data_IF_277225221589
#
_entry.id   IF_277225221589
#
_cell.length_a   1.000
_cell.length_b   1.000
_cell.length_c   1.000
_cell.angle_alpha   90.00
_cell.angle_beta   90.00
_cell.angle_gamma   90.00
#
_symmetry.space_group_name_H-M   'P 1'
#
loop_
_entity.id
_entity.type
_entity.pdbx_description
1 polymer ?
#
# COMPACT_ATOMS: atom_id res chain seq x y z
N UNK A 1 8.39 -21.94 -28.97
CA UNK A 1 9.56 -22.20 -28.17
C UNK A 1 9.93 -20.96 -27.74
N UNK A 2 9.40 -20.23 -26.81
CA UNK A 2 10.23 -18.91 -26.06
C UNK A 2 11.37 -19.11 -25.61
N UNK A 3 12.69 -18.54 -26.13
CA UNK A 3 13.59 -18.40 -25.50
C UNK A 3 13.75 -17.91 -24.05
N UNK A 4 14.26 -19.04 -23.10
CA UNK A 4 14.03 -18.31 -21.50
C UNK A 4 14.91 -17.85 -21.36
N UNK A 5 14.60 -16.67 -20.96
CA UNK A 5 14.99 -15.13 -20.75
C UNK A 5 16.07 -15.54 -19.08
N UNK A 6 17.18 -14.82 -19.16
CA UNK A 6 18.54 -15.60 -17.92
C UNK A 6 17.71 -15.25 -16.60
N UNK A 7 17.37 -16.24 -15.84
CA UNK A 7 16.72 -15.63 -14.49
C UNK A 7 17.96 -14.63 -14.19
N UNK A 8 17.10 -13.09 -13.21
CA UNK A 8 18.04 -12.44 -12.03
C UNK A 8 18.69 -12.94 -11.60
N UNK A 9 19.84 -12.04 -11.49
CA UNK A 9 21.09 -12.46 -10.99
C UNK A 9 20.66 -12.21 -9.18
N UNK A 10 21.37 -13.07 -8.67
CA UNK A 10 21.69 -13.45 -6.77
C UNK A 10 22.65 -12.97 -6.54
N UNK A 11 22.23 -11.63 -6.45
CA UNK A 11 23.43 -10.65 -6.02
C UNK A 11 22.71 -9.35 -4.59
N UNK A 12 23.39 -9.06 -3.87
CA UNK A 12 22.84 -7.44 -3.36
C UNK A 12 22.61 -6.91 -3.99
N UNK A 13 21.84 -6.09 -4.35
CA UNK A 13 21.53 -5.06 -5.22
C UNK A 13 21.33 -3.23 -4.95
N UNK A 14 22.09 -2.82 -6.12
CA UNK A 14 21.64 -1.69 -5.16
C UNK A 14 20.26 -0.83 -6.11
N UNK A 15 19.58 0.57 -5.46
CA UNK A 15 18.56 1.27 -6.22
C UNK A 15 18.29 0.74 -7.82
N UNK A 16 19.11 1.53 -8.55
CA UNK A 16 19.02 1.61 -9.95
C UNK A 16 19.12 0.21 -10.00
N UNK A 17 19.45 -0.69 -9.95
CA UNK A 17 19.53 -2.04 -10.30
C UNK A 17 17.91 -2.49 -9.90
N UNK A 18 17.61 -2.47 -8.50
CA UNK A 18 16.27 -3.15 -8.46
C UNK A 18 15.08 -2.14 -9.12
N UNK A 19 15.51 -1.01 -9.74
CA UNK A 19 14.44 -0.31 -10.51
C UNK A 19 14.81 -1.10 -12.08
N UNK A 20 15.92 -0.60 -12.68
CA UNK A 20 15.49 -2.08 -14.20
C UNK A 20 15.36 -3.60 -13.61
N UNK A 21 15.36 -4.21 -12.81
CA UNK A 21 14.99 -5.29 -12.94
C UNK A 21 13.37 -4.91 -12.30
N UNK A 22 12.99 -4.31 -11.89
CA UNK A 22 11.50 -3.89 -11.68
C UNK A 22 10.58 -4.20 -13.26
N UNK A 23 11.48 -2.74 -13.82
CA UNK A 23 11.03 -2.85 -15.17
C UNK A 23 10.97 -3.96 -16.42
N UNK A 24 12.42 -4.50 -15.93
CA UNK A 24 12.69 -5.91 -16.50
C UNK A 24 12.00 -6.83 -16.55
N UNK A 25 11.31 -6.87 -15.00
CA UNK A 25 10.12 -7.80 -14.90
C UNK A 25 8.89 -7.96 -15.36
N UNK A 26 8.37 -6.36 -15.57
CA UNK A 26 7.11 -6.56 -15.82
C UNK A 26 7.44 -6.49 -17.28
N UNK A 27 8.54 -6.47 -17.76
CA UNK A 27 8.26 -6.16 -19.58
C UNK A 27 8.23 -7.66 -19.87
N UNK A 28 9.26 -8.72 -18.98
CA UNK A 28 9.03 -9.71 -19.68
C UNK A 28 8.12 -10.50 -19.49
N UNK A 29 7.30 -10.14 -18.31
CA UNK A 29 6.11 -10.85 -17.68
C UNK A 29 4.62 -10.17 -17.28
N UNK A 30 4.68 -9.20 -18.76
CA UNK A 30 3.42 -8.04 -18.12
C UNK A 30 2.53 -8.51 -17.78
N UNK A 31 1.53 -9.95 -17.93
CA UNK A 31 0.37 -10.71 -18.33
C UNK A 31 0.59 -11.00 -16.54
N UNK A 32 1.85 -11.24 -16.38
CA UNK A 32 1.80 -11.86 -14.50
C UNK A 32 2.42 -11.06 -13.25
N UNK A 33 2.53 -9.64 -14.03
CA UNK A 33 2.46 -8.87 -13.05
C UNK A 33 1.61 -7.68 -12.82
N UNK A 34 1.17 -7.11 -14.05
CA UNK A 34 0.43 -6.24 -14.39
C UNK A 34 -0.82 -6.39 -14.62
N UNK A 35 -1.04 -7.45 -14.88
CA UNK A 35 -2.78 -7.94 -15.01
C UNK A 35 -2.98 -8.67 -13.33
N UNK A 36 -2.42 -8.98 -12.91
CA UNK A 36 -2.40 -9.57 -11.33
C UNK A 36 -2.84 -8.04 -10.78
N UNK A 37 -2.19 -6.99 -10.79
CA UNK A 37 -2.40 -6.14 -10.15
C UNK A 37 -3.55 -5.56 -10.29
N UNK A 38 -4.33 -5.47 -11.76
CA UNK A 38 -4.90 -4.63 -12.47
C UNK A 38 -6.35 -6.14 -11.92
N UNK A 39 -6.56 -7.08 -12.17
CA UNK A 39 -7.84 -7.41 -11.22
C UNK A 39 -7.67 -7.20 -9.53
N UNK A 40 -6.98 -6.55 -9.22
CA UNK A 40 -6.93 -6.39 -7.51
C UNK A 40 -7.35 -4.63 -7.44
N UNK A 41 -6.84 -4.09 -8.43
CA UNK A 41 -7.17 -2.61 -8.80
C UNK A 41 -8.85 -2.39 -9.46
N UNK A 42 -8.99 -3.25 -10.22
CA UNK A 42 -10.62 -3.13 -10.76
C UNK A 42 -11.34 -3.94 -9.59
N UNK A 43 -10.91 -4.78 -8.59
CA UNK A 43 -11.87 -5.14 -7.69
C UNK A 43 -12.01 -4.03 -6.84
N UNK A 44 -10.87 -3.23 -6.47
CA UNK A 44 -11.06 -2.22 -5.77
C UNK A 44 -12.19 -1.07 -5.91
N UNK A 45 -11.80 -0.73 -6.76
CA UNK A 45 -12.80 0.37 -8.21
C UNK A 45 -13.56 0.11 -8.30
N UNK A 46 -14.04 -1.46 -8.12
CA UNK A 46 -15.56 -1.78 -7.88
C UNK A 46 -16.21 -1.69 -6.88
N UNK A 47 -15.64 -1.48 -5.78
CA UNK A 47 -16.23 -1.11 -4.29
C UNK A 47 -16.18 0.28 -3.98
N UNK A 48 -15.39 0.66 -4.91
CA UNK A 48 -15.39 2.41 -4.67
C UNK A 48 -16.32 2.87 -5.49
N UNK A 49 -16.83 2.07 -6.58
CA UNK A 49 -17.94 2.79 -7.49
C UNK A 49 -19.45 2.43 -6.37
N UNK A 50 -19.39 0.80 -6.39
CA UNK A 50 -20.62 0.77 -5.72
C UNK A 50 -20.70 1.65 -4.11
N UNK A 51 -19.77 1.84 -3.44
CA UNK A 51 -20.21 2.82 -2.51
C UNK A 51 -19.99 4.47 -2.96
N UNK A 52 -19.82 4.92 -3.79
CA UNK A 52 -20.14 6.06 -4.53
C UNK A 52 -21.58 6.52 -5.02
N UNK A 53 -22.04 5.06 -5.39
CA UNK A 53 -23.53 4.70 -6.08
C UNK A 53 -24.58 4.59 -4.67
N UNK A 54 -23.56 4.08 -3.99
CA UNK A 54 -24.82 4.30 -1.99
C UNK A 54 -24.42 6.00 -2.11
N UNK A 55 -23.67 6.80 -1.66
CA UNK A 55 -23.44 7.73 -1.58
C UNK A 55 -24.76 8.84 -2.00
N UNK A 56 -24.87 8.96 -3.35
CA UNK A 56 -25.41 9.53 -4.49
C UNK A 56 -26.68 9.66 -4.47
N UNK A 57 -27.19 7.86 -3.83
CA UNK A 57 -28.11 7.31 -3.93
C UNK A 57 -28.79 8.36 -2.35
N UNK A 58 -27.67 8.07 -0.95
CA UNK A 58 -28.41 8.70 -0.09
C UNK A 58 -28.58 10.48 -0.10
N UNK A 59 -27.51 10.97 -0.86
CA UNK A 59 -27.32 12.54 -1.00
C UNK A 59 -28.88 12.72 -1.67
N UNK A 60 -29.01 12.37 -3.03
CA UNK A 60 -30.05 12.71 -3.51
C UNK A 60 -31.55 12.64 -2.60
N UNK A 61 -32.02 11.39 -2.39
CA UNK A 61 -32.95 11.20 -1.63
C UNK A 61 -33.52 11.70 0.01
N UNK A 62 -32.19 11.99 0.99
CA UNK A 62 -32.52 12.46 2.62
C UNK A 62 -31.83 13.78 2.66
N UNK A 63 -31.05 14.58 1.46
CA UNK A 63 -31.48 16.37 1.56
C UNK A 63 -30.12 16.50 2.68
N UNK A 64 -28.98 15.81 2.88
CA UNK A 64 -28.79 15.19 4.40
C UNK A 64 -27.45 17.01 4.91
N UNK A 65 -28.22 17.47 5.74
CA UNK A 65 -27.59 18.56 6.66
C UNK A 65 -25.71 18.68 6.59
N UNK A 66 -24.98 19.61 6.66
CA UNK A 66 -23.66 19.94 6.03
C UNK A 66 -23.24 18.80 7.22
N UNK A 67 -23.43 18.47 8.41
CA UNK A 67 -22.72 17.87 9.19
C UNK A 67 -22.67 16.16 8.68
N UNK A 68 -23.92 15.73 8.20
CA UNK A 68 -24.11 14.51 7.90
C UNK A 68 -23.16 14.62 6.27
N UNK A 69 -23.34 15.69 5.42
CA UNK A 69 -22.11 15.41 4.41
C UNK A 69 -20.89 15.10 4.45
N UNK A 70 -20.20 16.00 5.59
CA UNK A 70 -18.96 15.89 6.30
C UNK A 70 -18.79 14.60 6.73
N UNK A 71 -19.84 13.37 7.22
CA UNK A 71 -19.28 12.29 7.57
C UNK A 71 -19.23 11.00 6.26
N UNK A 72 -20.55 11.48 5.64
CA UNK A 72 -20.18 10.65 4.53
C UNK A 72 -18.93 10.94 3.79
N UNK A 73 -18.59 12.30 3.70
CA UNK A 73 -16.58 12.70 2.60
C UNK A 73 -16.14 11.50 3.49
N UNK A 74 -15.86 11.67 4.74
CA UNK A 74 -15.14 10.92 5.58
C UNK A 74 -14.93 9.69 5.53
N UNK A 75 -16.16 9.08 5.75
CA UNK A 75 -16.24 7.37 5.51
C UNK A 75 -15.87 7.21 3.99
N UNK A 76 -15.94 7.87 2.93
CA UNK A 76 -15.40 7.59 1.35
C UNK A 76 -14.00 8.10 1.92
N UNK A 77 -13.29 8.91 2.37
CA UNK A 77 -11.94 8.66 2.58
C UNK A 77 -11.23 7.60 3.21
N UNK A 78 -12.05 7.57 4.25
CA UNK A 78 -11.81 6.03 4.80
C UNK A 78 -11.65 5.16 4.17
N UNK A 79 -12.68 4.50 3.61
CA UNK A 79 -12.80 3.29 2.27
C UNK A 79 -11.74 3.29 1.66
N UNK A 80 -11.48 4.56 0.82
CA UNK A 80 -10.82 4.34 -0.46
C UNK A 80 -8.99 4.19 -0.18
N UNK A 81 -8.95 5.08 1.23
CA UNK A 81 -7.77 4.27 2.03
C UNK A 81 -7.42 2.89 2.05
N UNK A 82 -8.45 2.51 3.08
CA UNK A 82 -8.89 0.87 3.31
C UNK A 82 -8.52 0.35 1.94
N UNK A 83 -9.48 0.47 0.62
CA UNK A 83 -9.19 -0.24 -0.61
C UNK A 83 -7.59 -0.28 -1.12
N UNK A 84 -7.11 0.98 -0.94
CA UNK A 84 -5.71 1.03 -1.45
C UNK A 84 -4.14 0.73 -0.91
N UNK A 85 -4.50 0.37 0.79
CA UNK A 85 -3.64 -0.35 1.35
C UNK A 85 -4.04 -1.81 0.94
N UNK A 86 -5.39 -2.48 0.95
CA UNK A 86 -5.30 -3.54 0.93
C UNK A 86 -5.44 -4.01 -0.67
N UNK A 87 -5.52 -3.42 -1.81
CA UNK A 87 -4.90 -4.13 -3.34
C UNK A 87 -3.53 -3.67 -3.09
N UNK A 88 -2.78 -3.06 -2.53
CA UNK A 88 -1.31 -2.81 -2.30
C UNK A 88 -0.56 -3.91 -1.61
N UNK A 89 -0.87 -4.33 -0.74
CA UNK A 89 -0.92 -5.17 0.38
C UNK A 89 -0.78 -6.63 -0.68
N UNK A 90 -2.02 -7.06 -0.59
CA UNK A 90 -2.40 -8.36 -1.77
C UNK A 90 -1.41 -8.22 -2.97
N UNK A 91 -1.58 -7.08 -3.95
CA UNK A 91 -0.12 -7.11 -4.83
C UNK A 91 0.67 -7.54 -4.67
N UNK A 92 1.55 -6.89 -3.59
CA UNK A 92 2.59 -7.34 -2.39
C UNK A 92 2.98 -8.54 -2.36
N UNK A 93 1.91 -9.35 -1.60
CA UNK A 93 1.78 -10.72 -1.69
C UNK A 93 2.28 -11.30 -2.44
N UNK A 94 0.88 -11.44 -3.77
CA UNK A 94 1.22 -11.65 -5.22
C UNK A 94 2.32 -12.04 -5.85
N UNK A 95 2.80 -10.88 -5.65
CA UNK A 95 3.86 -10.61 -6.84
C UNK A 95 5.54 -10.99 -5.78
N UNK A 96 5.54 -11.02 -4.82
CA UNK A 96 6.41 -11.56 -4.01
C UNK A 96 7.04 -13.07 -3.77
N UNK A 97 5.99 -13.91 -4.74
CA UNK A 97 5.91 -15.73 -4.86
C UNK A 97 6.07 -15.16 -6.49
N UNK A 98 5.62 -14.48 -7.71
CA UNK A 98 5.89 -14.52 -8.87
C UNK A 98 7.69 -13.80 -8.78
N UNK A 99 8.18 -12.92 -8.06
CA UNK A 99 9.66 -12.65 -8.29
C UNK A 99 10.37 -14.05 -7.87
N UNK A 100 10.24 -14.50 -6.92
CA UNK A 100 10.90 -15.74 -6.44
C UNK A 100 10.76 -16.75 -7.75
N UNK A 101 9.58 -16.97 -8.16
CA UNK A 101 9.61 -17.48 -9.48
C UNK A 101 10.28 -17.48 -10.47
N UNK A 102 10.77 -15.99 -10.61
CA UNK A 102 11.42 -15.30 -11.91
C UNK A 102 13.28 -15.32 -11.33
N UNK A 103 13.34 -15.18 -10.01
CA UNK A 103 15.17 -16.03 -9.39
C UNK A 103 15.18 -17.35 -9.33
N UNK A 104 14.34 -17.80 -9.04
CA UNK A 104 14.74 -19.37 -9.15
C UNK A 104 14.61 -20.01 -10.61
N UNK A 105 14.22 -19.43 -11.11
CA UNK A 105 14.23 -19.91 -12.69
C UNK A 105 12.69 -21.08 -13.03
N UNK A 106 11.97 -20.37 -12.52
CA UNK A 106 10.79 -21.91 -12.26
C UNK A 106 9.64 -21.02 -13.07
N UNK A 107 8.63 -21.90 -13.79
CA UNK A 107 7.75 -21.33 -14.47
C UNK A 107 6.62 -19.89 -13.98
N UNK A 108 6.51 -19.13 -14.14
CA UNK A 108 5.96 -17.72 -13.60
C UNK A 108 4.57 -17.82 -14.26
N UNK A 109 3.62 -18.23 -13.60
CA UNK A 109 2.19 -17.82 -13.53
C UNK A 109 1.23 -17.81 -12.29
N UNK A 110 0.28 -17.33 -12.58
CA UNK A 110 -0.29 -16.80 -11.65
C UNK A 110 -0.85 -17.84 -10.70
N UNK A 111 -1.77 -19.17 -11.32
CA UNK A 111 -2.43 -19.94 -10.75
C UNK A 111 -1.28 -20.69 -9.72
N UNK A 112 0.20 -20.82 -10.27
CA UNK A 112 1.16 -21.37 -9.38
C UNK A 112 1.58 -19.94 -8.25
N UNK A 113 1.24 -19.38 -8.45
CA UNK A 113 1.97 -18.07 -7.15
C UNK A 113 0.55 -18.07 -6.07
N UNK A 114 -0.79 -18.52 -6.51
CA UNK A 114 -1.95 -18.52 -5.81
C UNK A 114 -1.78 -19.68 -5.44
N UNK A 115 -1.71 -21.12 -5.88
CA UNK A 115 -1.56 -22.00 -5.22
C UNK A 115 -0.23 -22.01 -3.89
N UNK A 116 0.84 -21.20 -4.15
CA UNK A 116 1.74 -20.97 -3.10
C UNK A 116 1.41 -20.18 -2.10
N UNK A 117 0.53 -19.53 -2.27
CA UNK A 117 0.00 -18.30 -1.47
C UNK A 117 -1.46 -18.80 -0.73
N UNK A 118 -2.04 -19.56 -1.24
CA UNK A 118 -3.05 -20.37 -0.84
C UNK A 118 -3.26 -21.28 0.85
N UNK A 119 -1.73 -21.58 1.27
CA UNK A 119 -1.91 -21.72 2.49
C UNK A 119 -1.82 -20.84 3.71
N UNK A 120 -1.60 -19.67 2.69
CA UNK A 120 -1.11 -18.44 3.83
C UNK A 120 -2.04 -17.58 3.64
N UNK A 121 -3.09 -17.97 3.17
CA UNK A 121 -3.80 -16.66 2.91
C UNK A 121 -4.63 -16.22 4.00
N UNK A 122 -4.97 -16.82 5.18
CA UNK A 122 -4.69 -16.40 6.31
C UNK A 122 -3.91 -15.31 7.23
N UNK A 123 -2.99 -15.69 6.90
CA UNK A 123 -1.89 -14.67 7.20
C UNK A 123 -2.00 -13.64 6.45
N UNK A 124 -1.53 -13.82 5.38
CA UNK A 124 -1.70 -12.61 4.24
C UNK A 124 -2.89 -11.91 4.53
N UNK A 125 -4.05 -12.46 5.03
CA UNK A 125 -5.39 -11.44 4.98
C UNK A 125 -5.05 -10.63 6.44
N UNK A 126 -4.54 -11.40 7.66
CA UNK A 126 -4.49 -10.79 8.92
C UNK A 126 -3.74 -9.57 9.01
N UNK A 127 -2.67 -9.78 8.45
CA UNK A 127 -1.65 -8.93 7.88
C UNK A 127 -2.37 -7.46 7.09
N UNK A 128 -2.90 -7.72 6.39
CA UNK A 128 -3.70 -6.99 5.45
C UNK A 128 -4.24 -6.18 6.12
N UNK A 129 -5.42 -6.24 7.05
CA UNK A 129 -6.37 -6.01 7.58
C UNK A 129 -5.75 -5.10 8.70
N UNK A 130 -4.13 -5.60 9.59
CA UNK A 130 -3.98 -4.96 10.12
C UNK A 130 -2.90 -3.58 9.54
N UNK A 131 -2.86 -3.98 8.13
CA UNK A 131 -2.28 -2.69 7.63
C UNK A 131 -3.80 -1.29 7.20
N UNK A 132 -4.66 -1.97 7.17
CA UNK A 132 -5.65 -1.30 6.28
C UNK A 132 -6.34 -0.69 8.14
N UNK A 133 -6.46 -1.49 8.90
CA UNK A 133 -7.20 -0.76 10.49
C UNK A 133 -6.39 0.33 10.67
N UNK A 134 -5.09 -0.10 11.29
CA UNK A 134 -4.66 0.20 12.16
C UNK A 134 -3.92 1.57 11.75
N UNK A 135 -3.49 2.22 10.20
CA UNK A 135 -3.70 3.56 9.61
C UNK A 135 -5.19 4.50 9.93
N UNK A 136 -6.16 3.69 9.76
CA UNK A 136 -7.47 3.99 9.74
C UNK A 136 -7.63 5.22 11.10
N UNK A 137 -7.56 4.03 12.05
CA UNK A 137 -7.39 4.48 13.37
C UNK A 137 -6.97 5.78 13.84
N UNK A 138 -5.49 5.90 13.26
CA UNK A 138 -4.59 6.78 13.56
C UNK A 138 -4.97 8.05 12.91
N UNK A 139 -5.56 7.85 11.89
CA UNK A 139 -6.30 9.04 10.73
C UNK A 139 -7.38 9.75 11.72
N UNK A 140 -8.25 8.38 11.95
CA UNK A 140 -9.43 9.33 12.97
C UNK A 140 -9.17 9.76 13.78
N UNK A 141 -7.90 9.64 14.65
CA UNK A 141 -7.05 10.21 16.05
C UNK A 141 -6.71 11.63 15.61
N UNK A 142 -5.83 11.69 14.18
CA UNK A 142 -5.56 12.85 13.80
C UNK A 142 -6.60 13.71 13.83
N UNK A 143 -7.43 13.77 12.58
CA UNK A 143 -9.01 14.26 13.15
C UNK A 143 -9.41 14.51 13.77
N UNK A 144 -10.08 13.74 14.50
CA UNK A 144 -10.16 14.20 15.81
C UNK A 144 -10.07 15.47 16.61
N UNK A 145 -8.03 15.38 16.73
CA UNK A 145 -7.49 16.03 17.15
C UNK A 145 -7.27 17.34 16.87
N UNK A 146 -7.35 17.58 15.51
CA UNK A 146 -7.78 18.56 14.24
C UNK A 146 -9.35 19.11 14.16
N UNK A 147 -10.25 18.32 14.25
CA UNK A 147 -11.55 19.18 14.75
C UNK A 147 -11.36 19.71 16.02
N UNK A 148 -11.26 19.05 17.14
CA UNK A 148 -11.28 19.91 18.75
C UNK A 148 -10.09 21.00 18.55
N UNK A 149 -8.79 21.46 17.76
CA UNK A 149 -8.77 22.26 17.49
C UNK A 149 -9.26 23.90 16.96
N UNK A 150 -9.91 23.28 15.44
CA UNK A 150 -10.59 23.97 15.00
C UNK A 150 -12.13 24.55 15.64
N UNK A 151 -12.25 23.87 16.30
CA UNK A 151 -13.71 24.56 17.47
C UNK A 151 -13.44 24.64 18.08
N UNK A 152 -11.82 24.60 19.04
CA UNK A 152 -12.02 25.94 20.09
C UNK A 152 -11.17 27.29 19.76
N UNK A 153 -10.31 27.11 17.97
CA UNK A 153 -9.84 27.97 17.83
C UNK A 153 -11.30 29.14 17.23
N UNK A 154 -12.10 28.59 16.39
CA UNK A 154 -13.24 29.02 16.09
C UNK A 154 -14.03 29.98 17.32
N UNK A 155 -14.00 29.11 18.47
CA UNK A 155 -15.24 29.29 19.52
C UNK A 155 -14.22 30.73 20.62
N UNK A 156 -12.97 31.01 20.17
CA UNK A 156 -12.38 31.79 20.88
C UNK A 156 -12.40 33.11 20.16
N UNK A 157 -12.47 33.38 18.47
CA UNK A 157 -12.44 33.95 17.87
C UNK A 157 -13.98 34.56 17.93
N UNK A 158 -14.48 34.06 17.77
CA UNK A 158 -16.37 34.34 18.05
C UNK A 158 -16.73 34.69 19.81
N UNK A 159 -16.42 34.34 20.47
CA UNK A 159 -16.33 35.16 21.42
C UNK A 159 -15.94 36.25 21.86
N UNK A 160 -14.44 36.09 21.47
CA UNK A 160 -14.03 37.70 20.74
C UNK A 160 -14.67 38.62 20.25
N UNK A 161 -15.03 38.33 19.13
CA UNK A 161 -16.10 39.34 18.62
C UNK A 161 -17.39 39.41 18.95
N UNK A 162 -18.15 38.59 19.62
CA UNK A 162 -19.12 39.13 20.63
C UNK A 162 -19.23 39.80 21.91
N UNK A 163 -18.09 39.64 22.28
CA UNK A 163 -17.57 40.51 23.74
C UNK A 163 -17.52 41.93 22.95
N UNK A 164 -16.70 42.33 21.97
CA UNK A 164 -16.81 43.94 21.39
C UNK A 164 -17.74 44.32 20.86
N UNK A 165 -18.97 43.42 20.91
CA UNK A 165 -19.99 44.02 20.32
C UNK A 165 -19.72 44.38 18.74
N UNK A 166 -18.84 44.26 18.25
CA UNK A 166 -18.80 44.30 16.64
C UNK A 166 -18.03 45.48 16.46
N UNK A 167 -17.65 46.36 17.71
CA UNK A 167 -16.97 47.34 17.89
C UNK A 167 -15.33 47.07 18.00
N UNK A 168 -14.57 47.96 17.24
CA UNK A 168 -13.02 47.60 17.19
C UNK A 168 -12.18 48.05 18.35
N UNK A 169 -12.31 47.90 19.78
CA UNK A 169 -12.09 48.13 20.76
C UNK A 169 -10.65 48.39 21.38
N UNK A 170 -9.95 49.24 21.09
CA UNK A 170 -8.31 49.32 21.04
C UNK A 170 -7.94 49.20 22.12
N UNK A 171 -8.59 48.96 23.92
CA UNK A 171 -7.87 49.04 24.63
C UNK A 171 -8.25 47.98 25.65
N UNK A 172 -8.95 47.18 25.38
CA UNK A 172 -8.78 45.77 26.34
C UNK A 172 -8.73 44.74 25.05
N UNK A 173 -7.21 44.58 24.97
CA UNK A 173 -6.63 43.35 24.19
C UNK A 173 -6.82 42.28 24.75
N UNK A 174 -7.88 41.39 24.43
CA UNK A 174 -7.71 39.95 24.13
C UNK A 174 -6.25 39.52 23.77
N UNK A 175 -5.86 38.37 24.67
CA UNK A 175 -4.70 37.66 24.05
C UNK A 175 -4.78 38.02 22.51
N UNK A 176 -3.92 38.84 21.49
CA UNK A 176 -4.57 38.50 20.06
C UNK A 176 -4.52 37.74 19.57
N UNK A 177 -5.02 37.46 18.16
CA UNK A 177 -5.40 36.25 18.00
C UNK A 177 -3.85 35.65 17.74
N UNK A 178 -2.68 36.12 17.51
CA UNK A 178 -1.36 35.41 17.80
C UNK A 178 -1.34 35.09 19.41
N UNK A 179 -1.17 35.07 20.67
CA UNK A 179 -1.27 34.89 21.70
C UNK A 179 -1.84 33.28 21.39
N UNK A 180 -3.68 33.71 21.55
CA UNK A 180 -3.72 31.90 21.41
C UNK A 180 -3.71 30.92 20.33
N UNK A 181 -3.35 31.36 18.88
CA UNK A 181 -2.68 30.79 17.98
C UNK A 181 -1.39 30.24 18.17
N UNK A 182 -0.41 30.91 18.78
CA UNK A 182 0.68 30.64 19.44
C UNK A 182 0.67 29.51 20.24
N UNK A 183 -0.44 29.35 21.84
CA UNK A 183 -0.50 28.67 22.71
C UNK A 183 -1.26 27.35 22.25
N UNK A 184 -2.29 27.22 21.16
CA UNK A 184 -2.35 26.28 20.79
C UNK A 184 -1.63 25.39 19.89
N UNK A 185 -1.07 26.47 19.10
CA UNK A 185 0.07 25.81 17.60
C UNK A 185 0.76 24.94 18.77
N UNK A 186 1.52 25.15 19.78
CA UNK A 186 2.54 24.30 20.72
C UNK A 186 2.03 23.31 21.07
N UNK A 187 0.56 23.11 21.05
CA UNK A 187 0.15 21.61 21.53
C UNK A 187 -0.15 20.99 20.39
N UNK A 188 -0.83 21.71 19.41
CA UNK A 188 -1.76 20.70 18.73
C UNK A 188 -0.74 20.15 17.32
N UNK A 189 0.94 20.87 17.13
CA UNK A 189 1.26 20.73 16.15
C UNK A 189 2.50 19.57 16.45
N UNK A 190 2.89 19.55 17.81
CA UNK A 190 3.76 18.84 18.42
C UNK A 190 2.61 17.50 18.27
N UNK A 191 1.15 17.28 18.80
CA UNK A 191 0.51 16.18 19.16
C UNK A 191 0.38 15.68 17.40
N UNK A 192 -0.09 16.50 16.38
CA UNK A 192 -0.03 15.83 15.17
C UNK A 192 1.25 15.75 14.15
N UNK A 193 2.34 15.91 14.78
CA UNK A 193 3.49 15.71 14.33
C UNK A 193 3.64 14.31 14.87
N UNK A 194 3.70 13.95 16.37
CA UNK A 194 3.53 12.79 17.24
C UNK A 194 3.03 11.76 16.55
N UNK A 195 1.61 11.81 16.54
CA UNK A 195 0.51 10.96 15.48
C UNK A 195 1.36 10.41 14.55
N UNK A 196 1.35 11.47 13.23
CA UNK A 196 1.77 11.40 12.12
C UNK A 196 3.19 10.44 12.37
N UNK A 197 4.02 10.54 13.01
CA UNK A 197 5.87 10.34 12.99
C UNK A 197 5.26 8.69 13.52
N UNK A 198 4.48 8.18 14.74
CA UNK A 198 4.21 7.19 14.63
C UNK A 198 3.87 6.35 13.91
N UNK A 199 2.84 7.09 13.01
CA UNK A 199 2.19 6.34 12.24
C UNK A 199 3.36 6.26 10.78
N UNK A 200 3.71 6.99 10.53
CA UNK A 200 5.16 6.59 9.78
C UNK A 200 6.26 5.80 10.21
N UNK A 201 6.71 5.16 11.58
CA UNK A 201 7.35 4.06 11.95
C UNK A 201 6.66 2.96 12.02
N UNK A 202 5.28 2.91 12.14
CA UNK A 202 4.43 1.76 12.34
C UNK A 202 4.65 1.29 10.80
N UNK A 203 4.46 2.45 9.76
CA UNK A 203 3.96 2.13 8.34
C UNK A 203 5.93 1.50 7.70
N UNK A 204 6.77 2.09 8.04
CA UNK A 204 8.07 1.71 8.03
C UNK A 204 8.47 -0.05 8.09
N UNK A 205 7.73 0.03 9.56
CA UNK A 205 7.47 -0.88 10.40
C UNK A 205 7.28 -2.38 10.11
N UNK A 206 5.96 -2.05 9.18
CA UNK A 206 5.12 -3.05 8.70
C UNK A 206 5.04 -3.42 6.85
N UNK A 207 6.48 -2.39 6.48
CA UNK A 207 5.94 -2.18 5.21
C UNK A 207 6.30 -3.66 3.82
N UNK A 208 7.51 -4.59 5.30
CA UNK A 208 7.21 -6.23 5.04
C UNK A 208 6.45 -7.08 5.29
N UNK A 209 5.65 -6.39 5.97
CA UNK A 209 4.45 -7.85 6.28
C UNK A 209 3.49 -8.60 5.79
N UNK A 210 3.53 -7.91 3.95
CA UNK A 210 2.37 -8.64 3.55
C UNK A 210 3.22 -9.70 2.61
N UNK A 211 4.71 -9.25 2.10
CA UNK A 211 5.59 -10.43 1.52
C UNK A 211 5.95 -11.28 2.68
N UNK A 212 6.67 -11.14 3.73
CA UNK A 212 6.79 -11.95 4.47
C UNK A 212 5.72 -13.13 4.89
N UNK A 213 4.34 -12.76 5.22
CA UNK A 213 3.50 -13.41 4.83
C UNK A 213 2.95 -14.90 4.13
N UNK A 214 3.38 -14.08 2.84
CA UNK A 214 3.11 -14.56 1.81
C UNK A 214 4.60 -15.30 1.35
N UNK A 215 5.59 -15.03 1.81
CA UNK A 215 7.04 -16.07 1.36
C UNK A 215 7.47 -16.74 2.76
N UNK A 216 7.03 -16.63 3.66
CA UNK A 216 7.47 -17.99 5.11
C UNK A 216 6.38 -18.17 5.63
N UNK A 217 6.78 -19.49 6.06
CA UNK A 217 5.78 -20.12 6.94
C UNK A 217 5.31 -19.70 8.31
N UNK A 218 4.85 -18.65 7.94
CA UNK A 218 4.63 -17.99 9.81
C UNK A 218 3.18 -17.63 9.63
N UNK A 219 2.72 -17.55 11.17
CA UNK A 219 1.28 -16.71 11.42
C UNK A 219 1.66 -15.36 11.12
N UNK A 220 0.17 -15.03 11.33
CA UNK A 220 0.36 -13.54 11.33
C UNK A 220 1.02 -12.37 12.18
N UNK A 221 1.26 -13.17 13.32
CA UNK A 221 2.04 -12.17 14.36
C UNK A 221 3.50 -12.42 14.42
N UNK A 222 4.14 -13.58 13.51
CA UNK A 222 5.33 -14.07 12.80
C UNK A 222 5.74 -12.82 12.20
N UNK A 223 4.61 -13.13 11.27
CA UNK A 223 5.42 -11.92 10.11
C UNK A 223 5.23 -10.77 10.44
N UNK A 224 4.37 -10.39 11.12
CA UNK A 224 4.43 -8.81 11.62
C UNK A 224 6.08 -8.55 12.55
N UNK A 225 6.08 -9.10 13.43
CA UNK A 225 7.10 -9.23 14.11
C UNK A 225 8.63 -9.64 13.62
N UNK A 226 8.60 -10.51 12.45
CA UNK A 226 9.83 -10.48 11.45
C UNK A 226 9.83 -9.32 10.54
N UNK A 227 8.75 -8.42 10.18
CA UNK A 227 9.31 -7.40 9.24
C UNK A 227 9.63 -6.11 10.19
N UNK A 228 9.10 -6.45 11.65
CA UNK A 228 9.49 -5.43 12.33
C UNK A 228 11.52 -5.44 12.41
N UNK A 229 11.59 -6.73 12.67
CA UNK A 229 13.20 -6.86 13.42
C UNK A 229 14.19 -6.78 11.57
N UNK A 230 13.62 -7.06 10.75
CA UNK A 230 14.01 -6.65 9.32
C UNK A 230 14.30 -5.25 9.34
N UNK A 231 13.63 -4.55 9.02
CA UNK A 231 13.40 -3.05 9.22
C UNK A 231 14.05 -2.34 10.11
N UNK A 232 13.92 -2.96 11.82
CA UNK A 232 14.96 -2.50 12.73
C UNK A 232 16.49 -2.44 12.05
N UNK A 233 16.57 -3.41 11.96
CA UNK A 233 18.63 -3.88 11.64
C UNK A 233 18.99 -2.78 10.67
N UNK A 234 18.11 -2.58 9.75
CA UNK A 234 18.44 -2.13 8.44
C UNK A 234 17.76 -0.49 8.03
N UNK A 235 17.18 0.03 9.15
CA UNK A 235 16.23 1.60 9.02
C UNK A 235 17.08 2.20 8.17
N UNK A 236 18.02 2.45 8.42
CA UNK A 236 18.82 3.80 7.53
C UNK A 236 19.01 3.56 5.80
N UNK A 237 19.17 2.28 5.54
CA UNK A 237 18.84 1.64 4.05
C UNK A 237 17.69 1.74 4.00
N UNK A 238 16.85 1.29 4.48
CA UNK A 238 15.62 0.78 3.74
C UNK A 238 14.98 2.42 3.75
N UNK A 239 15.05 3.30 4.36
CA UNK A 239 14.22 4.90 4.57
C UNK A 239 15.17 5.19 3.36
N UNK A 240 16.39 5.23 3.22
CA UNK A 240 17.40 6.06 2.39
C UNK A 240 16.76 5.61 0.86
N UNK A 241 16.10 3.89 0.66
CA UNK A 241 16.35 3.44 -0.46
C UNK A 241 15.08 4.09 -0.57
N UNK A 242 13.48 3.72 0.17
CA UNK A 242 12.39 4.34 -0.15
C UNK A 242 12.03 5.89 -0.62
N UNK A 243 12.88 6.78 0.25
CA UNK A 243 13.14 8.08 0.05
C UNK A 243 13.60 8.30 -1.34
N UNK A 244 14.82 7.60 -1.75
CA UNK A 244 15.32 7.70 -3.05
C UNK A 244 14.48 7.51 -4.35
N UNK A 245 13.81 6.70 -4.02
CA UNK A 245 12.53 5.55 -4.60
C UNK A 245 11.41 6.89 -4.88
N UNK A 246 11.35 7.25 -3.53
CA UNK A 246 9.73 8.44 -3.59
C UNK A 246 10.34 9.50 -4.88
N UNK A 247 11.74 10.08 -4.45
CA UNK A 247 12.81 11.04 -5.00
C UNK A 247 12.37 10.95 -7.11
N UNK A 248 12.47 9.86 -7.18
CA UNK A 248 12.49 9.53 -8.69
C UNK A 248 11.25 9.26 -9.33
N UNK A 249 10.21 8.63 -7.97
CA UNK A 249 9.26 8.16 -8.56
C UNK A 249 8.33 9.31 -8.73
N UNK A 250 8.50 10.65 -8.17
CA UNK A 250 8.03 11.80 -7.65
C UNK A 250 7.67 12.16 -9.28
N UNK A 251 8.86 12.49 -10.13
CA UNK A 251 8.63 13.63 -11.52
C UNK A 251 7.98 12.52 -12.11
N UNK A 252 7.93 11.44 -12.34
CA UNK A 252 7.08 10.04 -13.26
C UNK A 252 5.46 10.63 -12.70
N UNK A 253 5.49 10.22 -11.80
CA UNK A 253 3.88 10.41 -11.25
C UNK A 253 3.39 11.89 -11.71
N UNK A 254 4.22 12.92 -11.44
CA UNK A 254 2.93 13.79 -11.23
C UNK A 254 2.75 14.72 -12.45
N UNK A 255 3.96 13.99 -13.48
CA UNK A 255 3.00 14.13 -15.00
C UNK A 255 2.61 13.35 -15.80
N UNK A 256 2.01 12.22 -14.81
CA UNK A 256 0.73 10.88 -14.98
C UNK A 256 -0.32 11.31 -14.36
N UNK A 257 -0.42 11.62 -13.20
CA UNK A 257 -1.65 11.33 -12.19
C UNK A 257 -2.39 13.20 -12.38
N UNK A 258 -1.31 13.72 -12.92
CA UNK A 258 -2.21 15.48 -12.69
C UNK A 258 -3.12 15.10 -14.54
N UNK A 259 -2.79 15.40 -15.45
CA UNK A 259 -3.79 14.76 -16.53
C UNK A 259 -4.64 13.85 -16.28
N UNK A 260 -4.46 12.68 -15.58
CA UNK A 260 -5.35 11.80 -15.22
C UNK A 260 -6.14 12.08 -14.32
N UNK A 261 -6.27 12.76 -13.43
CA UNK A 261 -7.47 13.51 -12.35
C UNK A 261 -8.20 14.63 -13.08
N UNK A 262 -7.56 15.20 -14.18
CA UNK A 262 -8.47 16.44 -14.73
C UNK A 262 -9.06 15.47 -16.14
N UNK A 263 -8.59 14.87 -16.56
CA UNK A 263 -9.15 13.79 -17.85
C UNK A 263 -10.45 12.80 -16.85
N UNK A 264 -9.94 12.22 -15.78
CA UNK A 264 -10.95 11.70 -15.14
C UNK A 264 -12.13 12.61 -14.49
N UNK A 265 -12.12 13.79 -14.52
CA UNK A 265 -13.13 14.58 -13.69
C UNK A 265 -13.58 15.25 -15.46
N UNK A 266 -13.01 15.67 -15.87
CA UNK A 266 -13.92 15.62 -17.42
C UNK A 266 -14.79 14.43 -17.87
N UNK A 267 -14.19 12.89 -17.71
CA UNK A 267 -14.75 11.50 -18.08
C UNK A 267 -15.88 11.84 -17.16
N UNK A 268 -15.62 12.09 -15.88
CA UNK A 268 -17.12 12.39 -14.84
C UNK A 268 -18.11 12.61 -15.25
N UNK A 269 -18.08 14.14 -16.06
CA UNK A 269 -18.93 14.90 -16.17
C UNK A 269 -19.73 14.63 -17.96
N UNK A 270 -18.68 13.57 -18.50
CA UNK A 270 -19.43 13.31 -19.98
C UNK A 270 -19.73 12.24 -19.89
N UNK A 271 -19.37 11.05 -18.69
CA UNK A 271 -20.33 9.76 -18.72
C UNK A 271 -21.58 10.08 -17.46
N UNK A 272 -22.15 11.06 -17.15
CA UNK A 272 -22.99 11.52 -16.11
C UNK A 272 -23.78 10.90 -16.44
N UNK A 273 -24.43 10.65 -17.63
CA UNK A 273 -25.92 9.81 -17.99
C UNK A 273 -25.90 8.43 -18.65
N UNK A 274 -24.62 8.13 -18.32
CA UNK A 274 -24.30 6.54 -18.81
C UNK A 274 -24.59 5.64 -17.53
N UNK A 275 -25.24 4.68 -17.43
CA UNK A 275 -25.50 3.78 -16.48
C UNK A 275 -24.16 3.81 -15.84
N UNK A 276 -24.37 3.30 -14.76
CA UNK A 276 -22.82 2.87 -13.43
C UNK A 276 -22.32 2.03 -13.93
N UNK A 277 -23.27 1.13 -14.76
CA UNK A 277 -22.14 -0.38 -14.92
C UNK A 277 -20.97 0.00 -16.09
N UNK A 278 -21.17 0.93 -17.49
CA UNK A 278 -21.12 1.65 -18.55
C UNK A 278 -20.00 2.70 -18.10
N UNK A 279 -19.88 3.74 -16.84
CA UNK A 279 -19.11 4.24 -16.35
C UNK A 279 -18.02 4.16 -15.73
N UNK A 280 -17.94 2.82 -15.12
CA UNK A 280 -17.06 1.73 -14.72
C UNK A 280 -16.33 1.07 -15.58
N UNK A 281 -16.68 0.86 -16.41
CA UNK A 281 -16.05 -0.20 -17.68
C UNK A 281 -15.24 0.80 -18.35
N UNK A 282 -15.63 1.78 -18.77
CA UNK A 282 -15.10 3.20 -19.38
C UNK A 282 -13.96 3.51 -18.30
N UNK A 283 -13.61 3.46 -16.90
CA UNK A 283 -13.07 3.72 -16.37
C UNK A 283 -11.50 3.07 -16.11
N UNK A 284 -11.36 1.24 -16.69
CA UNK A 284 -11.05 0.45 -16.90
C UNK A 284 -9.58 0.72 -17.53
N UNK A 285 -9.33 1.29 -18.53
CA UNK A 285 -8.29 2.27 -19.09
C UNK A 285 -7.25 2.91 -17.64
N UNK A 286 -8.18 3.89 -16.69
CA UNK A 286 -7.01 4.41 -16.14
C UNK A 286 -6.96 3.37 -14.82
N UNK A 287 -7.82 1.99 -14.40
CA UNK A 287 -6.99 1.18 -13.59
C UNK A 287 -5.55 0.67 -14.24
N UNK A 288 -6.13 0.60 -15.49
CA UNK A 288 -4.62 -0.45 -15.96
C UNK A 288 -3.41 0.40 -15.82
N UNK A 289 -3.36 1.65 -15.59
CA UNK A 289 -2.62 2.77 -15.71
C UNK A 289 -2.24 2.68 -14.14
N UNK A 290 -2.62 3.27 -13.37
CA UNK A 290 -2.87 2.59 -11.99
C UNK A 290 -2.28 1.14 -11.01
N UNK A 291 -2.90 0.24 -11.90
CA UNK A 291 -2.31 -1.03 -11.22
C UNK A 291 -1.02 -1.64 -12.10
N UNK A 292 -0.38 -0.97 -13.48
CA UNK A 292 0.99 -0.67 -14.00
C UNK A 292 1.82 -0.17 -12.77
N UNK A 293 1.63 1.31 -12.19
CA UNK A 293 2.62 2.16 -11.73
C UNK A 293 2.02 1.34 -9.99
N UNK A 294 0.99 0.68 -9.63
CA UNK A 294 1.20 -0.48 -8.10
C UNK A 294 2.24 -1.60 -8.72
N UNK A 295 2.01 -2.15 -9.76
CA UNK A 295 3.03 -3.25 -9.97
C UNK A 295 4.47 -2.80 -10.05
N UNK A 296 4.61 -1.82 -10.65
CA UNK A 296 5.60 -1.83 -10.58
C UNK A 296 6.80 -0.94 -9.33
N UNK A 297 5.80 -0.11 -8.60
CA UNK A 297 6.25 -0.15 -7.11
C UNK A 297 6.07 -1.44 -6.18
N UNK A 298 5.22 -1.93 -6.03
CA UNK A 298 5.54 -3.36 -5.24
C UNK A 298 6.48 -4.41 -5.88
N UNK A 299 6.79 -4.11 -6.92
CA UNK A 299 8.10 -5.25 -7.35
C UNK A 299 9.62 -4.47 -7.23
N UNK A 300 9.47 -3.10 -7.04
CA UNK A 300 10.46 -2.84 -6.27
C UNK A 300 10.53 -2.81 -4.97
N UNK A 301 10.04 -2.81 -3.71
CA UNK A 301 9.27 -3.04 -2.58
C UNK A 301 9.95 -4.26 -2.23
N UNK A 302 9.55 -5.49 -2.63
CA UNK A 302 9.26 -6.87 -3.10
C UNK A 302 11.05 -7.03 -3.26
N UNK A 303 12.25 -6.49 -4.27
CA UNK A 303 13.23 -6.97 -4.48
C UNK A 303 13.98 -5.81 -3.42
N UNK A 304 13.71 -5.14 -2.55
CA UNK A 304 14.09 -4.64 -1.78
C UNK A 304 14.40 -5.81 -0.27
N UNK A 305 13.07 -5.95 -0.28
CA UNK A 305 12.95 -7.10 0.90
C UNK A 305 14.14 -8.12 0.46
N UNK A 306 14.08 -9.03 -0.66
CA UNK A 306 14.83 -9.97 -1.24
C UNK A 306 16.57 -9.54 -0.68
N UNK A 307 17.18 -8.34 -0.99
CA UNK A 307 18.17 -7.68 -1.13
C UNK A 307 18.73 -7.40 0.69
N UNK A 308 17.49 -7.15 1.79
CA UNK A 308 17.38 -7.12 2.70
C UNK A 308 18.05 -8.60 3.53
N UNK A 309 17.17 -9.52 3.14
CA UNK A 309 17.51 -10.82 3.51
C UNK A 309 18.63 -11.67 3.11
N UNK A 310 18.67 -11.19 1.55
CA UNK A 310 20.35 -11.76 1.08
C UNK A 310 21.73 -11.43 2.17
N UNK A 311 21.59 -10.18 2.26
CA UNK A 311 22.29 -9.24 3.45
C UNK A 311 22.36 -10.03 4.68
N UNK A 312 21.40 -10.18 5.42
CA UNK A 312 21.17 -10.07 6.52
C UNK A 312 21.10 -12.09 6.72
N UNK A 313 20.77 -13.07 6.24
CA UNK A 313 20.22 -14.15 6.48
C UNK A 313 21.29 -14.99 5.57
N UNK A 314 21.76 -14.52 4.20
CA UNK A 314 22.24 -15.31 3.47
C UNK A 314 21.73 -16.00 2.25
N UNK A 315 20.36 -15.72 2.08
CA UNK A 315 19.40 -16.43 1.52
C UNK A 315 19.81 -16.45 -0.11
N UNK A 316 20.86 -15.63 -0.31
CA UNK A 316 21.39 -15.62 -1.37
C UNK A 316 22.04 -17.73 -1.68
N UNK A 317 22.29 -18.38 -1.02
CA UNK A 317 22.91 -19.64 -0.86
C UNK A 317 21.37 -20.67 -0.85
N UNK A 318 20.59 -20.72 -0.36
CA UNK A 318 18.87 -21.02 -0.14
C UNK A 318 18.47 -20.51 -2.03
N UNK A 319 18.68 -19.14 -2.58
CA UNK A 319 18.44 -19.43 -3.85
C UNK A 319 19.35 -20.04 -4.97
N UNK A 320 20.29 -20.30 -4.87
CA UNK A 320 21.28 -20.84 -5.80
C UNK A 320 20.75 -22.52 -5.31
N UNK A 321 20.73 -22.99 -4.08
CA UNK A 321 20.07 -24.43 -4.55
C UNK A 321 19.00 -24.68 -4.73
N UNK A 322 18.02 -23.84 -4.88
CA UNK A 322 16.40 -23.75 -5.29
C UNK A 322 16.63 -24.03 -6.66
N UNK A 323 17.63 -23.27 -7.59
CA UNK A 323 17.99 -23.06 -8.81
C UNK A 323 18.30 -23.96 -9.53
N UNK A 324 19.50 -24.68 -8.98
CA UNK A 324 20.19 -25.49 -9.23
C UNK A 324 19.26 -26.96 -9.38
N UNK A 325 18.70 -26.95 -8.24
CA UNK A 325 17.79 -27.75 -8.29
C UNK A 325 15.87 -27.74 -9.16
N UNK A 326 15.64 -26.63 -9.77
CA UNK A 326 14.86 -26.38 -10.70
C UNK A 326 16.00 -26.76 -12.26
N UNK A 327 16.68 -26.81 -12.11
CA UNK A 327 17.72 -26.62 -13.16
C UNK A 327 17.44 -28.45 -13.49
N UNK A 328 18.07 -29.08 -12.29
CA UNK A 328 18.67 -30.69 -12.48
C UNK A 328 17.27 -31.46 -12.81
N UNK A 329 15.77 -30.70 -13.09
CA UNK A 329 14.40 -31.35 -12.92
C UNK A 329 14.32 -32.38 -12.37
N UNK A 330 14.83 -32.37 -10.92
CA UNK A 330 14.58 -33.14 -9.71
C UNK A 330 12.99 -32.88 -9.13
N UNK A 331 11.94 -33.14 -9.06
CA UNK A 331 11.41 -33.22 -8.76
C UNK A 331 11.09 -33.25 -6.91
N UNK A 332 10.29 -31.76 -6.85
CA UNK A 332 10.42 -31.59 -4.99
C UNK A 332 10.11 -33.30 -4.20
N UNK A 333 11.42 -33.30 -3.51
CA UNK A 333 11.12 -34.21 -3.02
C UNK A 333 10.64 -34.26 -1.35
N UNK A 334 9.50 -34.73 -1.45
CA UNK A 334 8.55 -34.61 -0.28
C UNK A 334 9.45 -35.49 1.00
N UNK A 335 9.36 -34.78 2.17
CA UNK A 335 9.69 -35.65 3.35
C UNK A 335 10.10 -36.89 3.62
N UNK A 336 11.18 -37.70 3.85
CA UNK A 336 11.93 -38.41 3.46
C UNK A 336 10.92 -39.31 4.82
N UNK A 337 11.28 -40.77 4.13
CA UNK A 337 10.51 -42.22 4.73
C UNK A 337 11.68 -43.02 4.86
N UNK A 338 12.44 -42.93 6.04
CA UNK A 338 13.03 -44.39 6.83
C UNK A 338 12.71 -45.15 6.69
N UNK A 339 12.48 -46.10 5.70
CA UNK A 339 12.22 -47.49 5.91
C UNK A 339 12.66 -48.04 4.57
N UNK A 340 14.26 -48.02 5.17
CA UNK A 340 15.04 -50.16 4.18
C UNK A 340 14.83 -51.13 5.00
N UNK A 341 13.72 -51.71 4.32
CA UNK A 341 14.43 -53.52 4.93
C UNK A 341 14.43 -54.17 3.45
N UNK A 342 15.44 -54.43 3.43
CA UNK A 342 15.75 -55.47 2.87
C UNK A 342 15.37 -56.82 2.69
N UNK A 343 14.37 -57.45 1.93
CA UNK A 343 14.09 -58.95 2.28
C UNK A 343 14.24 -59.65 0.79
N UNK A 344 15.30 -59.84 0.50
CA UNK A 344 15.50 -61.13 0.07
C UNK A 344 14.97 -62.43 0.86
N UNK A 345 14.76 -63.33 -0.10
CA UNK A 345 13.53 -64.67 0.60
C UNK A 345 12.41 -64.80 -0.21
#
# INVERSE_FOLDING_TARGET
MTAAHPPLAIAPRNILEMWADAVLLLRRHPFQFVISALVLTVAGSLIESAWGWVVTTLVDESDPEPAQLAQLGTLSLLLSLAVFLTVFALTGALQAVLVVQTIVGRPVTIRAALRLLAPRIRAVLGVTALLTVVPQLVLLALIAVLSVFIWQWLSSELDAFLATGGDPVLDSVPPSPSEALIAVAVIVVPTFALLSLVWVVMALALLFAPITAALEPLRFGGAVRRSMLLVGNNLWRIVGIILLNLLIALPIILPLFVPLVLIGSIFSVATADLPSWAQEVMSWPFDLMIAAFIAWQVTVLVLLYIDVRIRQEGLAADLWQRRTAASSGTPDGGAGDPTGDTKNG
#
